data_IF_508967828517
#
_entry.id   IF_508967828517
#
_cell.length_a   1.000
_cell.length_b   1.000
_cell.length_c   1.000
_cell.angle_alpha   90.00
_cell.angle_beta   90.00
_cell.angle_gamma   90.00
#
_symmetry.space_group_name_H-M   'P 1'
#
loop_
_entity.id
_entity.type
_entity.pdbx_description
1 polymer ?
#
# COMPACT_ATOMS: atom_id res chain seq x y z
N UNK A 1 -21.96 -4.19 -13.66
CA UNK A 1 -21.42 -3.14 -13.41
C UNK A 1 -20.56 -3.33 -11.67
N UNK A 2 -19.68 -3.19 -11.27
CA UNK A 2 -18.97 -3.30 -9.98
C UNK A 2 -18.70 -2.30 -9.01
N UNK A 3 -19.33 -2.40 -7.97
CA UNK A 3 -19.13 -1.53 -6.67
C UNK A 3 -18.02 -2.35 -5.88
N UNK A 4 -17.39 -0.65 -5.46
CA UNK A 4 -16.15 -1.00 -4.69
C UNK A 4 -16.08 -0.07 -3.55
N UNK A 5 -16.18 -0.59 -1.87
CA UNK A 5 -15.99 0.23 -1.08
C UNK A 5 -14.55 0.10 -0.60
N UNK A 6 -14.09 1.86 -0.87
CA UNK A 6 -12.65 1.68 -0.54
C UNK A 6 -12.45 2.78 0.96
N UNK A 7 -11.36 2.06 1.50
CA UNK A 7 -11.16 3.24 2.66
C UNK A 7 -10.30 3.36 2.58
N UNK A 8 -9.84 5.32 2.40
CA UNK A 8 -8.61 6.11 2.12
C UNK A 8 -8.16 5.90 3.60
N UNK A 9 -6.82 5.42 4.44
CA UNK A 9 -6.19 5.50 4.90
C UNK A 9 -4.99 5.76 5.27
N UNK A 10 -4.83 7.39 6.43
CA UNK A 10 -3.53 8.08 6.53
C UNK A 10 -2.45 7.35 6.62
N UNK A 11 -0.97 7.69 5.76
CA UNK A 11 0.05 6.78 6.32
C UNK A 11 1.28 7.53 6.73
N UNK A 12 0.85 8.55 7.51
CA UNK A 12 2.27 8.99 8.53
C UNK A 12 2.42 8.19 9.47
N UNK A 13 3.43 7.96 10.08
CA UNK A 13 3.89 6.59 10.66
C UNK A 13 3.33 6.73 12.12
N UNK A 14 3.21 8.01 12.80
CA UNK A 14 2.31 7.89 14.45
C UNK A 14 0.96 7.12 14.09
N UNK A 15 -0.17 7.13 13.22
CA UNK A 15 -0.88 6.65 12.56
C UNK A 15 -1.20 4.67 11.87
N UNK A 16 0.43 4.78 11.28
CA UNK A 16 0.25 3.29 10.65
C UNK A 16 -0.59 2.39 11.84
N UNK A 17 -0.38 2.02 12.97
CA UNK A 17 -0.60 1.30 13.95
C UNK A 17 -2.37 1.29 14.22
N UNK A 18 -3.03 2.65 13.49
CA UNK A 18 -4.25 2.07 13.46
C UNK A 18 -4.91 1.44 12.10
N UNK A 19 -4.10 1.16 11.09
CA UNK A 19 -4.44 0.44 9.83
C UNK A 19 -4.80 -0.83 10.09
N UNK A 20 -4.67 -1.75 11.00
CA UNK A 20 -4.77 -3.21 11.46
C UNK A 20 -6.85 -3.39 11.70
N UNK A 21 -7.25 -1.79 11.93
CA UNK A 21 -8.41 -1.62 12.14
C UNK A 21 -9.36 -1.71 10.89
N UNK A 22 -8.82 -1.82 9.67
CA UNK A 22 -9.51 -2.19 8.90
C UNK A 22 -8.94 -3.14 7.49
N UNK A 23 -8.30 -4.48 8.25
CA UNK A 23 -7.47 -5.49 7.39
C UNK A 23 -9.25 -6.57 7.51
N UNK A 24 -9.99 -6.54 8.74
CA UNK A 24 -10.76 -7.43 8.59
C UNK A 24 -11.86 -7.28 7.50
N UNK A 25 -11.93 -8.33 7.00
CA UNK A 25 -12.98 -8.62 5.68
C UNK A 25 -12.44 -7.54 4.84
N UNK A 26 -11.30 -7.06 4.23
CA UNK A 26 -10.73 -6.79 3.53
C UNK A 26 -10.61 -7.96 2.07
N UNK A 27 -11.03 -7.52 1.03
CA UNK A 27 -11.28 -8.28 0.14
C UNK A 27 -9.74 -8.05 -1.15
N UNK A 28 -9.12 -6.87 -0.96
CA UNK A 28 -8.04 -6.29 -1.65
C UNK A 28 -7.24 -5.14 -0.89
N UNK A 29 -5.85 -4.92 -0.77
CA UNK A 29 -5.25 -4.28 -0.65
C UNK A 29 -4.61 -3.38 -1.73
N UNK A 30 -4.84 -2.22 -1.90
CA UNK A 30 -4.40 -1.21 -2.73
C UNK A 30 -3.09 -0.69 -2.09
N UNK A 31 -1.61 -0.37 -2.34
CA UNK A 31 -0.50 -0.31 -2.06
C UNK A 31 -0.18 0.77 -2.72
N UNK A 32 0.23 2.25 -2.40
CA UNK A 32 0.65 3.54 -3.07
C UNK A 32 1.72 3.80 -2.95
N UNK A 33 2.98 3.27 -4.09
CA UNK A 33 4.15 3.89 -3.48
C UNK A 33 4.28 5.43 -4.29
N UNK A 34 4.84 6.50 -3.69
CA UNK A 34 6.00 7.44 -4.72
C UNK A 34 6.62 6.85 -5.28
N UNK A 35 6.62 6.64 -6.46
CA UNK A 35 7.75 6.45 -7.06
C UNK A 35 8.64 7.46 -7.27
N UNK A 36 8.99 8.55 -7.04
CA UNK A 36 9.75 9.54 -7.49
C UNK A 36 10.48 9.48 -5.91
N UNK A 37 9.86 9.14 -4.63
CA UNK A 37 10.83 8.96 -3.83
C UNK A 37 11.99 7.44 -3.40
N UNK A 38 12.53 7.75 -3.95
CA UNK A 38 13.93 6.46 -3.58
C UNK A 38 14.48 6.59 -2.24
N UNK A 39 14.36 7.02 -1.35
CA UNK A 39 14.98 7.16 0.15
C UNK A 39 14.15 6.17 0.71
N UNK A 40 12.76 6.52 0.42
CA UNK A 40 11.55 5.83 1.28
C UNK A 40 11.16 4.22 0.96
N UNK A 41 11.51 4.54 -0.62
CA UNK A 41 10.82 2.62 -1.14
C UNK A 41 11.34 1.92 -0.20
N UNK A 42 12.00 1.49 0.88
CA UNK A 42 12.56 0.74 1.06
C UNK A 42 11.86 0.53 2.85
N UNK A 43 11.10 1.60 3.34
CA UNK A 43 10.31 1.86 4.43
C UNK A 43 9.17 1.21 3.86
N UNK A 44 8.59 1.86 2.93
CA UNK A 44 6.93 1.54 1.71
C UNK A 44 7.40 -0.11 1.94
N UNK A 45 8.09 -0.91 1.25
CA UNK A 45 8.70 -2.44 1.34
C UNK A 45 8.47 -2.87 2.41
N UNK A 46 8.88 -2.28 3.88
CA UNK A 46 9.00 -3.21 5.09
C UNK A 46 7.49 -2.82 5.25
N UNK A 47 6.83 -1.88 5.17
CA UNK A 47 5.37 -1.70 5.79
C UNK A 47 4.59 -2.67 5.52
N UNK A 48 4.66 -2.77 3.97
CA UNK A 48 4.07 -3.71 2.54
C UNK A 48 4.04 -5.09 3.50
N UNK A 49 4.97 -5.78 3.87
CA UNK A 49 5.56 -6.95 4.11
C UNK A 49 4.85 -7.27 5.62
N UNK A 50 4.99 -6.27 6.61
CA UNK A 50 4.29 -6.02 7.68
C UNK A 50 2.87 -6.58 7.64
N UNK A 51 2.14 -5.70 6.31
CA UNK A 51 0.61 -5.84 6.44
C UNK A 51 0.72 -7.68 5.93
N UNK A 52 1.51 -7.62 5.17
CA UNK A 52 0.61 -9.00 4.64
C UNK A 52 1.41 -10.23 5.34
N UNK A 53 1.99 -10.09 6.27
CA UNK A 53 2.36 -11.03 7.19
C UNK A 53 0.88 -11.03 7.95
N UNK A 54 -0.27 -10.19 8.07
CA UNK A 54 -1.64 -10.93 9.15
C UNK A 54 -2.40 -11.68 8.66
N UNK A 55 -2.82 -12.12 9.13
CA UNK A 55 -4.03 -13.80 8.87
C UNK A 55 -5.37 -12.61 7.99
N UNK A 56 -5.63 -11.95 8.58
CA UNK A 56 -6.60 -11.42 8.21
C UNK A 56 -6.68 -10.81 6.65
N UNK A 57 -5.33 -10.58 6.16
CA UNK A 57 -5.18 -10.19 4.89
C UNK A 57 -4.51 -11.35 4.15
N UNK A 58 -4.66 -12.40 4.26
CA UNK A 58 -3.98 -13.37 3.47
C UNK A 58 -4.21 -13.93 2.51
N UNK A 59 -6.27 -13.53 2.34
CA UNK A 59 -6.38 -14.44 1.08
C UNK A 59 -7.09 -12.93 0.19
N UNK A 60 -6.70 -11.30 0.60
CA UNK A 60 -6.90 -10.20 -0.17
C UNK A 60 -5.94 -10.28 -1.23
N UNK A 61 -6.62 -9.67 -2.45
CA UNK A 61 -5.88 -9.24 -3.62
C UNK A 61 -4.58 -8.04 -3.39
N UNK A 62 -4.03 -8.64 -3.82
CA UNK A 62 -2.87 -7.32 -3.65
C UNK A 62 -2.30 -6.35 -4.73
N UNK A 63 -2.84 -5.36 -5.07
CA UNK A 63 -2.49 -3.91 -6.08
C UNK A 63 -1.43 -3.05 -5.73
N UNK A 64 -0.53 -2.94 -6.01
CA UNK A 64 0.95 -1.98 -5.83
C UNK A 64 0.75 -0.82 -7.15
N UNK A 65 0.28 0.11 -6.57
CA UNK A 65 0.50 1.78 -7.76
C UNK A 65 1.92 1.99 -7.68
N UNK A 66 2.38 1.79 -8.28
CA UNK A 66 4.38 3.38 -8.49
C UNK A 66 3.15 4.55 -8.66
N UNK A 67 3.31 5.14 -8.33
CA UNK A 67 2.34 6.83 -8.29
C UNK A 67 3.27 7.79 -8.80
N UNK A 68 3.11 8.78 -9.10
CA UNK A 68 4.11 9.91 -9.61
C UNK A 68 4.74 9.56 -10.85
N UNK A 69 4.36 8.69 -11.52
CA UNK A 69 5.03 8.56 -12.79
C UNK A 69 5.45 9.36 -14.27
N UNK A 70 4.90 10.52 -13.35
CA UNK A 70 4.75 11.99 -14.53
C UNK A 70 6.51 13.04 -13.75
N UNK A 71 6.75 12.25 -12.78
CA UNK A 71 8.49 13.13 -12.50
C UNK A 71 9.54 12.38 -12.85
N UNK A 72 10.46 13.27 -13.09
CA UNK A 72 11.61 12.94 -14.32
C UNK A 72 12.46 11.74 -13.45
N UNK A 73 12.56 11.62 -11.91
CA UNK A 73 13.23 10.49 -11.00
C UNK A 73 12.47 9.18 -10.84
N UNK A 74 10.90 9.35 -11.41
CA UNK A 74 10.13 7.84 -10.78
C UNK A 74 10.42 6.66 -11.40
N UNK A 75 10.80 5.58 -10.21
CA UNK A 75 10.87 4.58 -10.66
C UNK A 75 9.78 3.65 -11.84
N UNK A 76 10.55 2.54 -12.28
CA UNK A 76 9.40 2.01 -13.46
C UNK A 76 8.51 0.57 -12.01
N UNK A 77 8.06 0.12 -12.57
CA UNK A 77 7.30 -0.98 -11.96
C UNK A 77 7.96 -2.15 -11.82
N UNK A 78 9.35 -2.40 -12.96
CA UNK A 78 9.81 -3.22 -12.88
C UNK A 78 11.40 -3.17 -11.82
N UNK A 79 11.38 -1.89 -11.63
CA UNK A 79 12.91 -1.56 -10.47
C UNK A 79 12.37 -2.53 -8.96
#
# INVERSE_FOLDING_TARGET
>A
NISFTVWDVGGQDKIRPLWRHYFQNTQGLIFVVDSNDRERVNEAREELMRMLAEDELRDAVLLVFANKQDLPNAMNAAE
#
